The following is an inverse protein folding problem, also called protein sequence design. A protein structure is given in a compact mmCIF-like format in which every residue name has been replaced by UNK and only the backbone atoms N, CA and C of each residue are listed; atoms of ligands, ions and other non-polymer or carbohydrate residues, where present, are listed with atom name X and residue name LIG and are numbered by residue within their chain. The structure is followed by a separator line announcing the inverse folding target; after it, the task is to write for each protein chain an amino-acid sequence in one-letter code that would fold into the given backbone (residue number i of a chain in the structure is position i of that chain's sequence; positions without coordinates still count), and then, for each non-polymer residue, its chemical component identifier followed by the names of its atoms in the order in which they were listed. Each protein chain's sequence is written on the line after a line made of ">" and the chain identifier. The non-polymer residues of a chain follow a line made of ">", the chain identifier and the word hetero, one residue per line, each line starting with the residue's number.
data_IF_756878689610
#
_entry.id   IF_756878689610
#
_cell.length_a   1.000
_cell.length_b   1.000
_cell.length_c   1.000
_cell.angle_alpha   90.00
_cell.angle_beta   90.00
_cell.angle_gamma   90.00
#
_symmetry.space_group_name_H-M   'P 1'
#
loop_
_entity.id
_entity.type
_entity.pdbx_description
1 polymer ?
#
# COMPACT_ATOMS: atom_id res chain seq x y z
N UNK A 1 -2.12 23.78 7.38
CA UNK A 1 -4.05 23.11 7.88
C UNK A 1 -4.10 24.30 9.09
N UNK A 2 -5.83 24.12 9.62
CA UNK A 2 -6.32 24.97 10.14
C UNK A 2 -7.12 23.81 11.42
N UNK A 3 -7.12 23.61 12.41
CA UNK A 3 -7.34 23.55 13.36
C UNK A 3 -8.87 24.05 14.03
N UNK A 4 -9.99 23.07 14.35
CA UNK A 4 -11.20 23.44 14.28
C UNK A 4 -11.73 22.34 15.81
N UNK A 5 -12.26 23.68 17.02
CA UNK A 5 -12.78 22.53 17.86
C UNK A 5 -14.43 22.30 18.14
N UNK A 6 -14.94 20.81 17.74
CA UNK A 6 -16.00 20.82 17.66
C UNK A 6 -17.39 21.14 18.82
N UNK A 7 -18.69 21.32 18.38
CA UNK A 7 -19.09 21.98 19.41
C UNK A 7 -19.88 20.64 20.52
N UNK A 8 -19.21 19.44 19.75
CA UNK A 8 -20.04 18.41 20.76
C UNK A 8 -18.43 17.36 21.07
N UNK A 9 -17.63 18.08 20.99
CA UNK A 9 -16.12 17.51 21.58
C UNK A 9 -15.40 16.78 20.06
N UNK A 10 -14.24 17.43 20.48
CA UNK A 10 -13.04 16.61 19.30
C UNK A 10 -12.72 17.82 18.90
N UNK A 11 -11.26 17.25 17.85
CA UNK A 11 -11.01 18.63 17.09
C UNK A 11 -10.56 17.89 15.66
N UNK A 12 -10.81 18.71 14.44
CA UNK A 12 -10.90 18.64 13.16
C UNK A 12 -9.61 19.71 12.41
N UNK A 13 -8.30 18.72 12.01
CA UNK A 13 -7.56 19.01 10.99
C UNK A 13 -8.23 19.42 9.68
N UNK A 14 -8.30 20.79 9.03
CA UNK A 14 -7.93 21.14 7.85
C UNK A 14 -6.95 21.02 6.89
N UNK A 15 -6.45 20.34 6.34
CA UNK A 15 -4.99 20.37 5.19
C UNK A 15 -5.56 20.60 3.88
N UNK A 16 -5.26 21.56 3.20
CA UNK A 16 -5.04 21.40 1.54
C UNK A 16 -4.49 19.89 1.18
N UNK A 17 -5.49 19.85 0.46
CA UNK A 17 -5.64 18.33 -0.21
C UNK A 17 -4.15 18.12 -0.60
N UNK A 18 -3.49 17.12 -0.33
CA UNK A 18 -2.01 16.64 -0.60
C UNK A 18 -2.32 15.73 -1.92
N UNK A 19 -1.53 15.99 -2.57
CA UNK A 19 -1.52 15.28 -4.33
C UNK A 19 -0.65 14.45 -4.50
N UNK A 20 0.71 14.88 -3.62
CA UNK A 20 2.02 13.64 -3.71
C UNK A 20 1.72 13.46 -2.49
N UNK A 21 1.71 12.62 -1.77
CA UNK A 21 2.16 11.65 -0.68
C UNK A 21 2.78 10.62 -1.27
N UNK A 22 4.19 10.43 -0.87
CA UNK A 22 5.40 9.80 -1.17
C UNK A 22 5.70 9.05 -0.13
N UNK A 23 5.64 8.16 -0.63
CA UNK A 23 5.91 6.59 0.10
C UNK A 23 7.29 6.26 0.49
N UNK A 24 8.25 7.28 -0.19
CA UNK A 24 9.65 6.98 0.03
C UNK A 24 10.73 6.18 1.34
N UNK A 25 9.66 6.82 2.33
CA UNK A 25 10.42 6.20 3.85
C UNK A 25 10.04 5.12 3.60
N UNK A 26 9.50 4.19 3.25
CA UNK A 26 8.30 2.95 2.91
C UNK A 26 9.11 1.83 2.56
N UNK A 27 9.09 0.43 3.08
CA UNK A 27 9.54 -0.57 2.88
C UNK A 27 8.35 -1.26 1.81
N UNK A 28 8.50 -2.11 0.67
CA UNK A 28 7.82 -2.78 0.01
C UNK A 28 6.59 -3.38 1.20
N UNK A 29 7.21 -4.05 2.09
CA UNK A 29 6.58 -5.05 3.61
C UNK A 29 5.83 -4.38 4.39
N UNK A 30 6.09 -2.70 4.34
CA UNK A 30 5.45 -2.07 4.98
C UNK A 30 4.19 -1.87 4.55
N UNK A 31 3.94 -1.39 3.19
CA UNK A 31 3.34 -1.18 2.19
C UNK A 31 2.08 -2.74 2.14
N UNK A 32 2.87 -3.76 1.81
CA UNK A 32 1.94 -5.05 2.21
C UNK A 32 1.19 -4.83 3.69
N UNK A 33 1.82 -4.78 4.25
CA UNK A 33 0.92 -4.56 5.90
C UNK A 33 -0.39 -3.47 5.75
N UNK A 34 0.15 -2.50 5.39
CA UNK A 34 -1.14 -1.45 5.42
C UNK A 34 -2.57 -1.85 4.84
N UNK A 35 -2.06 -3.23 3.15
CA UNK A 35 -3.17 -3.34 3.12
C UNK A 35 -3.90 -4.31 3.86
N UNK A 36 -5.11 -4.09 4.68
CA UNK A 36 -5.74 -4.84 5.53
C UNK A 36 -5.82 -6.29 5.10
N UNK A 37 -6.57 -6.02 3.81
CA UNK A 37 -6.61 -7.66 2.84
C UNK A 37 -5.59 -8.50 3.04
N UNK A 38 -4.53 -7.85 2.63
CA UNK A 38 -3.14 -8.55 1.95
C UNK A 38 -2.54 -9.17 3.22
N UNK A 39 -2.49 -8.39 4.29
CA UNK A 39 -2.11 -8.64 5.62
C UNK A 39 -1.98 -10.36 5.82
N UNK A 40 -3.33 -10.99 6.26
CA UNK A 40 -3.40 -12.06 6.60
C UNK A 40 -2.78 -13.02 5.63
N UNK A 41 -2.55 -12.56 4.12
CA UNK A 41 -1.92 -13.25 2.99
C UNK A 41 -0.44 -13.39 3.46
N UNK A 42 0.04 -12.50 4.01
CA UNK A 42 1.80 -11.91 4.36
C UNK A 42 2.12 -13.53 4.11
N UNK A 43 3.76 -13.98 3.78
CA UNK A 43 3.62 -15.00 3.65
C UNK A 43 3.34 -16.42 3.54
N UNK A 44 2.37 -16.52 2.89
CA UNK A 44 1.66 -17.91 2.60
C UNK A 44 2.18 -17.81 0.69
N UNK A 45 3.24 -17.24 0.49
CA UNK A 45 3.51 -16.99 -0.61
C UNK A 45 4.54 -18.39 -0.61
N UNK A 46 4.65 -19.48 -2.27
CA UNK A 46 5.40 -20.33 -2.42
C UNK A 46 6.26 -20.27 -2.27
N UNK A 47 7.32 -18.84 -2.29
CA UNK A 47 8.40 -18.53 -2.15
C UNK A 47 8.42 -16.93 -1.21
N UNK A 48 9.80 -17.41 -0.46
CA UNK A 48 10.22 -15.98 0.56
C UNK A 48 10.26 -14.67 -0.20
N UNK A 49 10.79 -15.19 -1.87
CA UNK A 49 10.94 -13.41 -2.39
C UNK A 49 10.49 -13.68 -3.44
N UNK A 50 8.80 -13.97 -3.21
CA UNK A 50 7.83 -13.32 -4.16
C UNK A 50 7.75 -11.65 -4.06
N UNK A 51 7.18 -11.46 -5.20
CA UNK A 51 7.38 -9.91 -6.19
C UNK A 51 6.05 -9.97 -6.40
N UNK A 52 5.02 -10.50 -5.88
CA UNK A 52 3.73 -10.37 -6.41
C UNK A 52 3.27 -9.98 -7.71
N UNK A 53 4.12 -10.01 -8.63
CA UNK A 53 3.84 -9.59 -9.75
C UNK A 53 4.09 -10.93 -11.01
N UNK A 54 2.67 -11.06 -10.50
CA UNK A 54 2.31 -13.37 -11.61
C UNK A 54 3.59 -14.33 -10.98
N UNK A 55 3.97 -14.19 -9.72
CA UNK A 55 5.04 -15.24 -9.54
C UNK A 55 3.85 -16.15 -9.40
N UNK A 56 4.74 -17.63 -9.90
CA UNK A 56 4.05 -19.12 -9.78
C UNK A 56 4.21 -19.10 -8.14
N UNK A 57 2.56 -19.39 -7.68
CA UNK A 57 2.79 -19.85 -5.92
C UNK A 57 2.26 -18.55 -5.50
N UNK A 58 2.20 -17.31 -6.33
CA UNK A 58 2.05 -15.89 -5.18
C UNK A 58 0.40 -16.79 -4.69
N UNK A 59 0.15 -16.53 -3.16
CA UNK A 59 -0.74 -16.00 -2.35
C UNK A 59 -1.85 -15.40 -2.66
N UNK A 60 -1.30 -13.91 -3.68
CA UNK A 60 -2.20 -12.78 -3.44
C UNK A 60 -2.93 -13.00 -4.79
N UNK A 61 -1.77 -13.65 -5.41
CA UNK A 61 -3.10 -14.22 -7.19
C UNK A 61 -3.79 -15.20 -6.90
N UNK A 62 -3.78 -15.80 -5.74
CA UNK A 62 -4.55 -17.09 -5.57
C UNK A 62 -5.95 -16.55 -4.56
N UNK A 63 -5.53 -15.30 -4.02
CA UNK A 63 -6.52 -15.00 -3.42
C UNK A 63 -7.45 -13.88 -4.39
N UNK A 64 -6.87 -13.66 -5.33
CA UNK A 64 -7.84 -12.74 -6.35
C UNK A 64 -8.29 -13.94 -6.87
N UNK A 65 -8.20 -14.82 -7.63
CA UNK A 65 -8.96 -15.87 -8.21
C UNK A 65 -10.05 -16.61 -7.07
N UNK A 66 -9.59 -16.69 -5.98
CA UNK A 66 -10.83 -17.05 -5.33
C UNK A 66 -11.81 -16.16 -4.25
N UNK A 67 -11.71 -14.69 -5.07
CA UNK A 67 -12.64 -13.65 -4.63
C UNK A 67 -12.19 -13.45 -2.98
N UNK A 68 -11.29 -13.41 -2.69
CA UNK A 68 -10.50 -12.81 -0.87
C UNK A 68 -10.08 -11.74 -1.36
N UNK A 69 -9.48 -11.49 -2.11
CA UNK A 69 -8.83 -9.67 -2.62
C UNK A 69 -9.61 -9.25 -3.88
N UNK A 70 -10.10 -8.42 -3.93
CA UNK A 70 -10.07 -7.73 -4.87
C UNK A 70 -9.06 -7.27 -6.13
N UNK A 71 -9.39 -7.57 -7.44
CA UNK A 71 -8.02 -7.31 -8.13
C UNK A 71 -8.02 -5.29 -8.48
N UNK A 72 -9.06 -4.83 -7.99
CA UNK A 72 -8.53 -3.85 -7.92
C UNK A 72 -7.54 -3.19 -7.27
N UNK A 73 -7.99 -3.84 -5.98
CA UNK A 73 -6.77 -3.57 -4.59
C UNK A 73 -5.35 -3.88 -5.22
N UNK A 74 -4.83 -5.67 -5.47
CA UNK A 74 -4.00 -6.06 -6.03
C UNK A 74 -3.30 -5.14 -7.11
N UNK A 75 -4.19 -4.19 -8.00
CA UNK A 75 -3.67 -3.49 -8.97
C UNK A 75 -3.06 -1.90 -8.30
N UNK A 76 -4.26 -1.73 -7.09
CA UNK A 76 -3.62 -0.50 -6.51
C UNK A 76 -2.16 -0.53 -5.62
N UNK A 77 -1.91 -1.77 -5.11
CA UNK A 77 -0.89 -2.29 -4.53
C UNK A 77 0.47 -2.34 -5.02
N UNK A 78 0.02 -3.20 -6.94
CA UNK A 78 1.24 -2.90 -7.47
C UNK A 78 1.53 -1.35 -8.17
N UNK A 79 0.75 -0.59 -8.45
CA UNK A 79 0.95 0.77 -8.68
C UNK A 79 1.59 1.49 -7.51
N UNK A 80 1.58 1.24 -6.17
CA UNK A 80 1.97 2.07 -5.55
C UNK A 80 3.47 1.54 -5.40
N UNK A 81 3.84 -0.24 -5.39
CA UNK A 81 5.32 -0.90 -5.07
C UNK A 81 6.28 0.26 -6.24
N UNK A 82 5.42 0.66 -7.59
CA UNK A 82 6.13 1.03 -8.86
C UNK A 82 6.33 2.29 -8.97
N UNK A 83 5.38 3.33 -8.16
CA UNK A 83 5.97 4.42 -8.25
C UNK A 83 6.58 4.74 -6.78
N UNK A 84 7.29 4.25 -6.16
CA UNK A 84 8.19 3.85 -4.77
C UNK A 84 9.63 3.63 -5.78
N UNK A 85 9.44 2.79 -6.34
CA UNK A 85 10.73 2.33 -7.45
C UNK A 85 10.74 3.42 -8.51
N UNK A 86 10.03 4.32 -8.59
CA UNK A 86 10.17 5.45 -9.77
C UNK A 86 10.77 6.45 -8.73
N UNK A 87 10.47 6.71 -7.74
CA UNK A 87 10.74 8.04 -6.47
C UNK A 87 12.02 7.69 -6.17
N UNK A 88 12.25 6.24 -5.68
CA UNK A 88 13.96 5.98 -5.64
C UNK A 88 14.69 5.84 -6.98
N UNK A 89 14.80 5.78 -8.01
CA UNK A 89 15.46 6.03 -8.82
C UNK A 89 15.46 7.34 -9.11
N UNK A 90 14.64 8.17 -8.68
CA UNK A 90 14.62 10.04 -9.29
C UNK A 90 15.66 10.55 -7.93
N UNK A 91 16.21 9.84 -6.97
CA UNK A 91 17.16 10.14 -6.40
C UNK A 91 16.14 10.84 -4.55
N UNK A 92 15.27 10.85 -4.54
CA UNK A 92 14.14 11.20 -3.83
C UNK A 92 14.68 10.52 -2.13
N UNK A 93 15.76 9.90 -1.86
CA UNK A 93 16.15 9.46 -0.49
C UNK A 93 16.58 10.33 0.32
N UNK A 94 15.76 11.12 1.13
CA UNK A 94 16.50 11.86 2.31
C UNK A 94 16.92 10.70 3.05
#
# INVERSE_FOLDING_TARGET
>A
AKLFHLPLGGDLIDSPGIREFGLWHMTPQEVEYGFREIRPLIGYCKFRNCRHLGDPGCALDAAVVNGTLSPERLKSFHRILQDMSEQQARGLKL
#
